data_IF_856192548803
#
_entry.id   IF_856192548803
#
_cell.length_a   1.000
_cell.length_b   1.000
_cell.length_c   1.000
_cell.angle_alpha   90.00
_cell.angle_beta   90.00
_cell.angle_gamma   90.00
#
_symmetry.space_group_name_H-M   'P 1'
#
loop_
_entity.id
_entity.type
_entity.pdbx_description
1 polymer ?
#
# COMPACT_ATOMS: atom_id res chain seq x y z
N UNK A 1 -21.15 94.40 -15.80
CA UNK A 1 -21.87 93.33 -15.17
C UNK A 1 -20.70 91.92 -15.24
N UNK A 2 -19.83 91.29 -14.73
CA UNK A 2 -19.42 90.17 -14.15
C UNK A 2 -19.27 89.24 -15.34
N UNK A 3 -18.13 89.05 -15.21
CA UNK A 3 -17.05 87.88 -15.25
C UNK A 3 -17.38 86.27 -15.34
N UNK A 4 -16.14 85.77 -16.14
CA UNK A 4 -14.90 85.39 -16.08
C UNK A 4 -14.72 84.06 -16.49
N UNK A 5 -13.72 83.65 -17.22
CA UNK A 5 -13.28 82.46 -17.25
C UNK A 5 -12.11 82.13 -16.10
N UNK A 6 -11.65 81.19 -15.65
CA UNK A 6 -10.88 80.94 -14.73
C UNK A 6 -10.30 79.28 -15.06
N UNK A 7 -9.57 78.92 -15.28
CA UNK A 7 -8.17 78.92 -15.01
C UNK A 7 -7.89 77.53 -14.18
N UNK A 8 -6.69 77.50 -14.31
CA UNK A 8 -6.00 75.97 -13.83
C UNK A 8 -5.20 76.30 -12.71
N UNK A 9 -4.90 75.10 -11.62
CA UNK A 9 -4.17 74.51 -10.84
C UNK A 9 -4.30 74.76 -9.68
N UNK A 10 -3.79 73.66 -9.01
CA UNK A 10 -2.90 73.07 -7.85
C UNK A 10 -2.91 73.05 -6.39
N UNK A 11 -3.19 71.41 -5.84
CA UNK A 11 -2.85 71.21 -4.29
C UNK A 11 -2.46 70.27 -3.93
N UNK A 12 -2.30 69.32 -3.88
CA UNK A 12 -1.39 68.12 -3.11
C UNK A 12 -1.23 68.27 -1.57
N UNK A 13 -1.00 67.13 -1.13
CA UNK A 13 -0.83 65.78 -0.72
C UNK A 13 -1.39 65.63 1.16
N UNK A 14 -2.42 64.51 1.12
CA UNK A 14 -2.58 64.20 2.30
C UNK A 14 -2.53 62.94 3.12
N UNK A 15 -1.59 62.54 4.25
CA UNK A 15 -0.81 61.62 4.69
C UNK A 15 -1.88 60.95 5.31
N UNK A 16 -0.75 59.32 5.07
CA UNK A 16 -2.13 58.49 5.05
C UNK A 16 -1.80 57.08 4.94
N UNK A 17 -0.51 56.74 5.41
CA UNK A 17 0.81 55.77 5.82
C UNK A 17 -0.20 54.19 6.36
N UNK A 18 -1.17 53.79 5.03
CA UNK A 18 -1.42 51.93 5.44
C UNK A 18 -0.11 51.49 5.49
N UNK A 19 0.53 50.92 6.39
CA UNK A 19 1.30 49.97 6.69
C UNK A 19 0.88 48.80 6.15
N UNK A 20 1.45 48.26 4.95
CA UNK A 20 1.65 46.77 4.58
C UNK A 20 1.74 45.84 6.30
N UNK A 21 1.22 45.53 7.20
CA UNK A 21 1.68 45.31 8.23
C UNK A 21 2.06 43.77 7.76
N UNK A 22 3.18 43.19 8.12
CA UNK A 22 4.19 41.95 7.43
C UNK A 22 2.90 40.67 8.43
N UNK A 23 1.77 40.51 8.12
CA UNK A 23 1.04 39.83 8.98
C UNK A 23 0.89 38.79 7.35
N UNK A 24 1.20 38.91 6.41
CA UNK A 24 0.44 38.42 5.74
C UNK A 24 1.56 37.20 4.91
N UNK A 25 2.39 37.36 5.64
CA UNK A 25 3.50 36.13 5.55
C UNK A 25 3.57 34.73 5.97
N UNK A 26 2.50 34.59 6.99
CA UNK A 26 2.36 33.19 7.75
C UNK A 26 1.37 32.87 6.87
N UNK A 27 0.84 32.76 5.58
CA UNK A 27 0.13 31.68 5.23
C UNK A 27 0.37 31.03 4.56
N UNK A 28 0.67 29.78 4.99
CA UNK A 28 1.14 28.72 4.60
C UNK A 28 0.78 28.04 3.67
N UNK A 29 1.45 27.80 2.53
CA UNK A 29 0.58 27.62 1.38
C UNK A 29 0.10 25.84 1.25
N UNK A 30 -1.20 26.24 1.34
CA UNK A 30 -2.28 25.22 1.55
C UNK A 30 -1.80 24.18 0.31
N UNK A 31 -1.00 23.14 0.65
CA UNK A 31 -0.68 21.99 -0.08
C UNK A 31 -2.04 20.94 -0.59
N UNK A 32 -2.21 21.78 -1.95
CA UNK A 32 -3.27 20.64 -2.41
C UNK A 32 -2.70 19.37 -2.79
N UNK A 33 -3.01 18.13 -2.32
CA UNK A 33 -3.15 17.21 -2.42
C UNK A 33 -3.56 16.95 -3.51
N UNK A 34 -2.78 16.67 -4.49
CA UNK A 34 -3.08 16.25 -5.80
C UNK A 34 -3.46 14.94 -6.27
N UNK A 35 -4.66 14.45 -6.68
CA UNK A 35 -5.27 13.24 -6.68
C UNK A 35 -4.26 12.41 -7.48
N UNK A 36 -3.40 11.57 -7.40
CA UNK A 36 -2.16 10.42 -8.41
C UNK A 36 -3.46 9.82 -8.74
N UNK A 37 -3.37 9.36 -10.28
CA UNK A 37 -4.38 8.18 -10.82
C UNK A 37 -4.10 6.55 -10.45
N UNK A 38 -4.86 5.84 -10.47
CA UNK A 38 -4.86 4.55 -9.72
C UNK A 38 -3.92 3.80 -10.24
N UNK A 39 -4.24 4.02 -11.84
CA UNK A 39 -2.85 2.99 -12.50
C UNK A 39 -1.85 3.62 -11.81
N UNK A 40 -1.11 4.95 -11.60
CA UNK A 40 0.10 5.40 -11.55
C UNK A 40 0.78 4.70 -10.08
N UNK A 41 -0.13 4.67 -9.59
CA UNK A 41 -0.08 4.43 -7.78
C UNK A 41 0.43 3.13 -7.69
N UNK A 42 -0.60 1.97 -8.67
CA UNK A 42 -0.23 0.62 -8.18
C UNK A 42 1.37 0.51 -9.29
N UNK A 43 1.66 1.15 -10.43
CA UNK A 43 2.44 0.89 -11.22
C UNK A 43 3.89 1.22 -10.32
N UNK A 44 3.82 2.48 -9.58
CA UNK A 44 4.79 2.39 -8.57
C UNK A 44 4.92 1.44 -7.56
N UNK A 45 3.85 1.09 -7.05
CA UNK A 45 3.57 -0.06 -5.90
C UNK A 45 4.82 -1.38 -6.33
N UNK A 46 4.31 -2.07 -7.74
CA UNK A 46 4.79 -2.68 -8.24
C UNK A 46 6.91 -2.74 -8.65
N UNK A 47 6.99 -1.52 -8.94
CA UNK A 47 8.22 -0.99 -8.70
C UNK A 47 9.24 -0.84 -7.20
N UNK A 48 8.26 -0.60 -6.60
CA UNK A 48 9.11 -0.66 -5.06
C UNK A 48 9.08 -1.97 -4.82
N UNK A 49 8.49 -2.50 -5.04
CA UNK A 49 7.96 -3.68 -4.67
C UNK A 49 9.14 -5.18 -4.97
N UNK A 50 9.60 -4.63 -5.74
CA UNK A 50 10.44 -5.39 -7.02
C UNK A 50 11.68 -4.59 -6.84
N UNK A 51 12.01 -3.66 -6.24
CA UNK A 51 13.02 -2.71 -6.22
C UNK A 51 14.08 -3.39 -5.05
N UNK A 52 13.39 -4.25 -3.64
CA UNK A 52 13.76 -4.17 -2.22
C UNK A 52 13.23 -5.42 -2.27
N UNK A 53 14.14 -6.10 -1.73
CA UNK A 53 13.92 -7.30 -0.73
C UNK A 53 13.53 -7.51 0.24
N UNK A 54 12.02 -7.07 0.86
CA UNK A 54 11.59 -7.31 2.29
C UNK A 54 10.64 -7.89 2.18
N UNK A 55 10.10 -8.60 3.64
CA UNK A 55 9.00 -8.72 4.54
C UNK A 55 7.76 -8.16 3.81
N UNK A 56 6.98 -8.92 3.31
CA UNK A 56 5.78 -7.87 3.14
C UNK A 56 4.61 -8.60 4.32
N UNK A 57 4.42 -9.72 5.11
CA UNK A 57 3.71 -9.88 5.79
C UNK A 57 3.96 -9.63 7.56
N UNK A 58 3.45 -9.21 7.93
CA UNK A 58 3.89 -8.80 9.53
C UNK A 58 3.91 -9.99 10.26
N UNK A 59 5.30 -10.14 11.12
CA UNK A 59 5.95 -11.14 11.80
C UNK A 59 5.42 -11.32 12.95
N UNK A 60 4.66 -10.87 13.63
CA UNK A 60 3.58 -10.91 14.55
C UNK A 60 2.46 -12.04 14.37
N UNK A 61 1.30 -11.40 13.32
CA UNK A 61 0.69 -12.59 13.13
C UNK A 61 0.50 -13.40 11.86
N UNK A 62 2.10 -13.66 11.50
CA UNK A 62 1.99 -14.83 10.73
C UNK A 62 2.68 -15.96 11.93
N UNK A 63 3.25 -15.38 13.38
CA UNK A 63 3.77 -16.77 13.89
C UNK A 63 2.93 -16.78 15.07
N UNK A 64 1.00 -16.31 14.85
CA UNK A 64 0.25 -16.71 15.41
C UNK A 64 -0.48 -17.74 14.67
N UNK A 65 -0.62 -17.57 13.45
CA UNK A 65 -1.26 -18.33 12.48
C UNK A 65 -0.08 -19.41 12.52
N UNK A 66 1.05 -20.01 12.37
CA UNK A 66 1.96 -21.10 12.68
C UNK A 66 1.70 -21.60 14.34
N UNK A 67 1.39 -21.10 15.32
CA UNK A 67 1.38 -21.37 16.79
C UNK A 67 -0.44 -21.97 16.44
N UNK A 68 -1.25 -21.52 15.63
CA UNK A 68 -2.25 -21.91 15.61
C UNK A 68 -2.25 -23.32 15.08
N UNK A 69 -1.92 -23.03 13.80
CA UNK A 69 -1.69 -24.70 12.97
C UNK A 69 -1.26 -26.05 13.44
N UNK A 70 0.15 -25.42 14.68
CA UNK A 70 0.58 -26.54 15.10
C UNK A 70 0.26 -26.88 16.30
N UNK A 71 -1.29 -26.05 17.27
CA UNK A 71 -2.06 -26.66 17.82
C UNK A 71 -3.39 -27.34 17.36
N UNK A 72 -3.48 -26.87 16.08
CA UNK A 72 -4.56 -28.24 15.70
C UNK A 72 -3.69 -29.29 15.68
N UNK A 73 -2.47 -29.74 14.56
CA UNK A 73 -1.72 -30.57 14.07
C UNK A 73 -1.16 -31.85 15.21
N UNK A 74 -1.12 -30.81 16.46
CA UNK A 74 -1.01 -31.83 17.87
C UNK A 74 -2.02 -32.15 18.23
N UNK A 75 -3.09 -31.20 18.14
CA UNK A 75 -4.45 -31.89 18.79
C UNK A 75 -5.06 -33.36 18.96
N UNK A 76 -4.05 -33.75 17.17
CA UNK A 76 -5.01 -34.36 16.31
C UNK A 76 -4.19 -35.87 17.04
N UNK A 77 -2.67 -35.47 17.04
CA UNK A 77 -1.64 -36.37 17.62
C UNK A 77 -1.48 -36.77 19.23
N UNK A 78 -2.60 -36.87 19.95
CA UNK A 78 -3.00 -36.64 21.66
C UNK A 78 -1.44 -37.04 21.82
N UNK A 79 -0.72 -35.59 21.62
CA UNK A 79 0.82 -35.64 22.98
C UNK A 79 0.73 -34.37 23.30
N UNK A 80 0.50 -34.28 24.78
CA UNK A 80 0.57 -33.79 26.23
C UNK A 80 1.30 -32.86 25.96
N UNK A 81 2.59 -32.66 25.61
CA UNK A 81 3.73 -32.24 25.73
C UNK A 81 4.22 -30.99 24.90
N UNK A 82 3.45 -30.43 24.33
CA UNK A 82 4.11 -29.52 23.23
C UNK A 82 3.61 -27.76 23.96
N UNK A 83 2.39 -28.04 24.87
CA UNK A 83 2.10 -26.25 25.03
C UNK A 83 3.13 -25.43 25.45
N UNK A 84 4.01 -25.80 25.86
CA UNK A 84 5.04 -24.90 26.23
C UNK A 84 6.24 -25.03 25.27
N UNK A 85 6.47 -25.29 23.92
CA UNK A 85 7.82 -25.13 22.94
C UNK A 85 7.95 -24.12 22.54
N UNK A 86 9.33 -23.83 23.38
CA UNK A 86 10.19 -22.94 22.47
C UNK A 86 10.61 -22.57 21.23
N UNK A 87 10.46 -21.36 20.69
CA UNK A 87 10.28 -21.29 19.08
C UNK A 87 12.21 -20.61 19.17
N UNK A 88 12.57 -20.69 18.38
CA UNK A 88 13.54 -20.03 17.36
C UNK A 88 13.47 -19.00 16.45
N UNK A 89 14.07 -17.86 16.60
CA UNK A 89 13.57 -16.91 16.24
C UNK A 89 14.31 -16.72 14.46
N UNK A 90 15.08 -17.35 14.37
CA UNK A 90 15.60 -17.67 12.83
C UNK A 90 14.86 -18.54 12.17
N UNK A 91 14.11 -19.61 12.99
CA UNK A 91 14.05 -20.66 12.15
C UNK A 91 12.44 -20.12 11.75
N UNK A 92 11.71 -18.91 12.98
CA UNK A 92 10.70 -18.59 12.42
C UNK A 92 10.66 -17.32 10.76
N UNK A 93 11.54 -16.90 11.11
CA UNK A 93 12.58 -16.07 9.85
C UNK A 93 12.27 -17.43 8.78
N UNK A 94 12.98 -18.21 8.42
CA UNK A 94 13.36 -18.64 7.37
C UNK A 94 12.30 -19.10 6.60
N UNK A 95 11.42 -20.10 7.97
CA UNK A 95 9.60 -20.13 7.73
C UNK A 95 8.82 -19.37 6.81
N UNK A 96 9.12 -17.89 7.28
CA UNK A 96 8.25 -16.91 6.77
C UNK A 96 8.73 -16.58 5.28
N UNK A 97 10.36 -16.80 5.05
CA UNK A 97 10.95 -15.88 3.67
C UNK A 97 10.32 -17.16 2.51
N UNK A 98 11.11 -18.29 2.97
CA UNK A 98 10.13 -20.03 1.96
C UNK A 98 8.54 -19.48 1.82
N UNK A 99 7.70 -19.21 2.48
CA UNK A 99 6.40 -18.77 2.52
C UNK A 99 5.89 -17.84 1.72
N UNK A 100 6.65 -16.64 1.98
CA UNK A 100 6.86 -15.31 0.74
C UNK A 100 6.91 -15.71 -0.21
N UNK A 101 7.84 -15.93 -0.75
CA UNK A 101 8.74 -16.55 -1.52
C UNK A 101 7.91 -17.40 -2.54
N UNK A 102 7.63 -18.56 -2.17
CA UNK A 102 6.69 -19.34 -2.94
C UNK A 102 4.93 -18.51 -3.16
N UNK A 103 4.76 -18.15 -2.41
CA UNK A 103 3.42 -17.05 -2.38
C UNK A 103 3.92 -15.77 -4.06
N UNK A 104 4.84 -15.51 -3.60
CA UNK A 104 5.29 -14.63 -4.92
C UNK A 104 5.20 -15.12 -6.12
N UNK A 105 5.70 -16.64 -6.32
CA UNK A 105 5.99 -17.53 -7.64
C UNK A 105 4.61 -17.64 -8.35
N UNK A 106 4.07 -18.10 -7.10
CA UNK A 106 2.58 -18.84 -7.21
C UNK A 106 1.73 -18.01 -7.80
N UNK A 107 2.15 -16.62 -7.40
CA UNK A 107 0.84 -15.24 -7.77
C UNK A 107 1.91 -15.01 -9.47
N UNK A 108 2.81 -14.97 -9.53
CA UNK A 108 3.77 -14.40 -10.85
C UNK A 108 3.12 -15.27 -11.74
N UNK A 109 2.45 -17.23 -11.56
CA UNK A 109 2.30 -18.35 -12.24
C UNK A 109 0.72 -17.22 -12.43
N UNK A 110 0.26 -16.87 -11.58
CA UNK A 110 -1.55 -16.74 -12.00
C UNK A 110 -1.52 -15.57 -12.56
N UNK A 111 -0.09 -14.50 -12.63
CA UNK A 111 -0.44 -13.78 -13.82
C UNK A 111 -0.49 -14.03 -15.05
N UNK A 112 0.43 -14.91 -15.32
CA UNK A 112 0.71 -14.99 -16.40
C UNK A 112 -0.60 -15.88 -17.57
N UNK A 113 -1.31 -16.75 -16.62
CA UNK A 113 -2.58 -17.26 -17.02
C UNK A 113 -4.13 -16.00 -17.45
N UNK A 114 -3.93 -15.26 -16.52
CA UNK A 114 -4.64 -13.45 -16.04
C UNK A 114 -4.26 -13.17 -18.29
N UNK A 115 -2.86 -13.07 -18.10
CA UNK A 115 -2.96 -12.08 -19.22
C UNK A 115 -3.04 -12.72 -20.77
N UNK A 116 -2.71 -14.57 -20.34
CA UNK A 116 -3.21 -15.27 -21.67
C UNK A 116 -5.18 -14.94 -21.56
N UNK A 117 -5.72 -14.69 -20.92
CA UNK A 117 -7.34 -14.30 -21.07
C UNK A 117 -7.35 -13.40 -21.24
N UNK A 118 -6.44 -11.93 -21.56
CA UNK A 118 -6.69 -10.38 -22.13
C UNK A 118 -7.02 -9.81 -20.86
N UNK A 119 -6.90 -10.59 -19.65
CA UNK A 119 -7.34 -9.05 -18.22
C UNK A 119 -6.52 -9.06 -17.79
N UNK A 120 -5.98 -7.82 -17.15
CA UNK A 120 -5.57 -7.32 -15.86
C UNK A 120 -5.31 -7.71 -14.77
N UNK A 121 -6.66 -8.06 -13.64
CA UNK A 121 -6.92 -8.68 -12.78
C UNK A 121 -7.31 -9.65 -12.42
N UNK A 122 -6.26 -10.35 -11.71
CA UNK A 122 -6.25 -12.02 -10.97
C UNK A 122 -7.48 -12.16 -10.40
N UNK A 123 -7.96 -13.31 -10.42
CA UNK A 123 -9.59 -13.93 -9.99
C UNK A 123 -9.32 -15.07 -9.34
N UNK A 124 -10.09 -15.79 -8.06
CA UNK A 124 -9.65 -16.70 -8.15
C UNK A 124 -9.86 -18.15 -8.85
N UNK A 125 -10.21 -18.00 -10.23
CA UNK A 125 -10.29 -18.99 -11.48
C UNK A 125 -8.80 -19.36 -11.64
N UNK A 126 -8.20 -18.54 -11.79
CA UNK A 126 -6.54 -18.08 -12.65
C UNK A 126 -5.58 -19.33 -11.33
N UNK A 127 -5.77 -18.66 -9.85
CA UNK A 127 -5.63 -19.41 -8.53
C UNK A 127 -4.98 -20.98 -8.67
N UNK A 128 -6.75 -21.50 -9.07
CA UNK A 128 -7.46 -22.53 -9.25
C UNK A 128 -6.40 -23.52 -10.26
N UNK A 129 -6.25 -22.91 -11.64
CA UNK A 129 -5.79 -23.45 -12.65
C UNK A 129 -4.16 -23.55 -12.43
N UNK A 130 -3.84 -22.81 -11.90
CA UNK A 130 -2.20 -22.88 -11.65
C UNK A 130 -2.29 -23.92 -10.75
N UNK A 131 -2.93 -23.93 -9.62
CA UNK A 131 -3.00 -24.97 -8.35
C UNK A 131 -3.13 -26.25 -8.97
N UNK A 132 -3.95 -26.42 -10.10
CA UNK A 132 -4.53 -27.78 -10.68
C UNK A 132 -3.15 -28.85 -11.13
N UNK A 133 -3.23 -27.01 -12.37
CA UNK A 133 -1.49 -27.66 -12.98
C UNK A 133 0.16 -27.90 -12.68
N UNK A 134 0.06 -27.07 -11.43
CA UNK A 134 1.70 -27.15 -11.11
C UNK A 134 1.25 -28.04 -9.75
N UNK A 135 0.41 -27.94 -9.02
CA UNK A 135 0.60 -28.52 -7.50
C UNK A 135 -0.90 -29.53 -7.51
N UNK A 136 -0.40 -30.75 -7.74
CA UNK A 136 -1.57 -31.87 -7.74
C UNK A 136 -2.65 -31.69 -6.85
N UNK A 137 -3.37 -30.35 -6.70
CA UNK A 137 -4.14 -30.13 -5.34
C UNK A 137 -5.27 -31.14 -4.98
N UNK A 138 -5.55 -31.63 -3.44
CA UNK A 138 -6.79 -32.09 -3.31
C UNK A 138 -8.00 -31.84 -3.66
N UNK A 139 -8.83 -32.89 -4.46
CA UNK A 139 -9.77 -32.49 -5.03
C UNK A 139 -11.12 -31.19 -4.63
N UNK A 140 -11.32 -30.01 -5.09
CA UNK A 140 -12.06 -28.88 -4.92
C UNK A 140 -13.50 -29.15 -4.81
N UNK A 141 -14.09 -29.73 -4.00
CA UNK A 141 -15.42 -29.98 -3.84
C UNK A 141 -15.89 -31.08 -3.22
N UNK A 142 -17.09 -31.49 -2.82
CA UNK A 142 -18.07 -32.64 -2.27
C UNK A 142 -18.58 -33.16 -3.79
N UNK A 143 -18.49 -34.45 -3.54
CA UNK A 143 -19.37 -35.24 -4.52
C UNK A 143 -20.69 -35.60 -3.63
#
# INVERSE_FOLDING_TARGET
MVKGAGIYSRGGPGIGHMAWTNQQLARGKEVFKKRVCYHVKSLREIRRAQKYVRLLISRLPFMRVIKKILVNLYSMMKTTSFINVEWQTQALLCLQEAAEDFAIDFMNDAYFYVAHCHRVTLMAKDYVIVSRLRYKGPPSGPS
#
